data_IF_760657973512
#
_entry.id   IF_760657973512
#
_cell.length_a   1.000
_cell.length_b   1.000
_cell.length_c   1.000
_cell.angle_alpha   90.00
_cell.angle_beta   90.00
_cell.angle_gamma   90.00
#
_symmetry.space_group_name_H-M   'P 1'
#
loop_
_entity.id
_entity.type
_entity.pdbx_description
1 polymer ?
#
# COMPACT_ATOMS: atom_id res chain seq x y z
N UNK A 1 8.35 -4.46 -4.22
CA UNK A 1 7.02 -4.78 -5.39
C UNK A 1 7.19 -5.88 -6.36
N UNK A 2 6.69 -6.99 -6.07
CA UNK A 2 6.18 -7.85 -7.45
C UNK A 2 5.33 -7.54 -8.06
N UNK A 3 5.80 -6.90 -9.43
CA UNK A 3 4.52 -6.34 -10.71
C UNK A 3 3.79 -7.65 -10.55
N UNK A 4 2.73 -7.49 -10.36
CA UNK A 4 1.45 -8.35 -10.95
C UNK A 4 1.50 -8.38 -12.52
N UNK A 5 1.98 -8.75 -13.34
CA UNK A 5 1.93 -8.53 -14.50
C UNK A 5 1.20 -9.31 -14.71
N UNK A 6 0.23 -8.66 -15.95
CA UNK A 6 -1.09 -9.39 -16.97
C UNK A 6 -0.32 -9.83 -17.75
N UNK A 7 -0.58 -11.38 -18.29
CA UNK A 7 -0.30 -12.26 -19.33
C UNK A 7 -1.51 -12.02 -20.16
N UNK A 8 -1.55 -10.78 -21.13
CA UNK A 8 -2.20 -10.86 -22.09
C UNK A 8 -2.38 -11.54 -23.57
N UNK A 9 -1.45 -12.30 -23.32
CA UNK A 9 -1.25 -13.55 -24.88
C UNK A 9 -2.15 -14.81 -24.00
N UNK A 10 -1.77 -14.91 -23.11
CA UNK A 10 -1.77 -16.25 -22.15
C UNK A 10 -3.72 -16.17 -21.64
N UNK A 11 -3.83 -14.70 -21.33
CA UNK A 11 -5.53 -14.09 -21.32
C UNK A 11 -6.15 -14.44 -22.82
N UNK A 12 -5.41 -13.76 -23.94
CA UNK A 12 -6.39 -14.15 -24.86
C UNK A 12 -6.34 -15.38 -25.39
N UNK A 13 -5.33 -16.44 -25.37
CA UNK A 13 -5.18 -17.85 -25.47
C UNK A 13 -6.35 -18.51 -24.73
N UNK A 14 -6.64 -18.26 -23.95
CA UNK A 14 -7.56 -19.01 -22.74
C UNK A 14 -9.01 -18.66 -23.68
N UNK A 15 -9.83 -17.23 -23.65
CA UNK A 15 -10.48 -16.98 -24.70
C UNK A 15 -10.63 -17.46 -25.94
N UNK A 16 -9.70 -17.51 -26.75
CA UNK A 16 -9.35 -18.72 -27.74
C UNK A 16 -9.68 -20.18 -27.59
N UNK A 17 -9.14 -20.45 -26.73
CA UNK A 17 -9.72 -21.98 -26.01
C UNK A 17 -11.03 -22.11 -25.54
N UNK A 18 -11.96 -21.30 -25.59
CA UNK A 18 -13.45 -21.04 -24.62
C UNK A 18 -13.91 -20.85 -26.32
N UNK A 19 -13.79 -20.46 -27.19
CA UNK A 19 -14.06 -20.28 -28.50
C UNK A 19 -14.60 -18.71 -28.90
N UNK A 20 -14.10 -18.10 -27.86
CA UNK A 20 -14.11 -16.32 -28.51
C UNK A 20 -13.27 -16.40 -29.68
N UNK A 21 -13.78 -15.63 -30.64
CA UNK A 21 -12.75 -15.29 -32.28
C UNK A 21 -11.37 -14.53 -32.06
N UNK A 22 -10.62 -14.81 -32.58
CA UNK A 22 -9.53 -14.37 -32.50
C UNK A 22 -8.99 -12.68 -31.84
N UNK A 23 -9.70 -12.11 -32.71
CA UNK A 23 -10.06 -10.98 -32.97
C UNK A 23 -10.73 -10.04 -31.71
N UNK A 24 -11.71 -10.69 -30.96
CA UNK A 24 -12.21 -10.35 -29.55
C UNK A 24 -11.23 -10.83 -28.52
N UNK A 25 -11.20 -11.81 -28.57
CA UNK A 25 -9.61 -12.34 -27.54
C UNK A 25 -8.69 -11.63 -27.19
N UNK A 26 -8.11 -10.98 -28.17
CA UNK A 26 -7.00 -9.78 -28.06
C UNK A 26 -7.48 -8.65 -27.74
N UNK A 27 -8.55 -8.44 -28.58
CA UNK A 27 -8.86 -7.08 -28.68
C UNK A 27 -9.42 -7.09 -27.06
N UNK A 28 -10.00 -7.92 -26.41
CA UNK A 28 -10.84 -7.82 -24.85
C UNK A 28 -9.49 -8.46 -24.02
N UNK A 29 -8.44 -8.66 -24.17
CA UNK A 29 -6.72 -9.09 -23.62
C UNK A 29 -6.32 -7.82 -23.38
N UNK A 30 -6.23 -6.78 -24.81
CA UNK A 30 -5.78 -5.65 -24.81
C UNK A 30 -6.41 -4.47 -23.60
N UNK A 31 -7.41 -4.39 -23.83
CA UNK A 31 -8.76 -3.54 -22.81
C UNK A 31 -8.63 -4.31 -21.79
N UNK A 32 -8.15 -4.85 -21.23
CA UNK A 32 -8.12 -5.79 -19.45
C UNK A 32 -6.68 -5.36 -19.51
N UNK A 33 -5.40 -5.12 -20.20
CA UNK A 33 -4.23 -4.95 -19.60
C UNK A 33 -4.15 -3.51 -19.38
N UNK A 34 -4.77 -2.65 -20.24
CA UNK A 34 -4.83 -1.22 -19.94
C UNK A 34 -5.70 -0.89 -19.07
N UNK A 35 -6.89 -1.61 -18.13
CA UNK A 35 -7.41 -0.84 -17.06
C UNK A 35 -6.75 -1.50 -15.69
N UNK A 36 -5.55 -2.49 -15.59
CA UNK A 36 -4.64 -3.39 -15.37
C UNK A 36 -3.61 -2.34 -15.05
N UNK A 37 -3.04 -1.53 -16.24
CA UNK A 37 -1.77 -0.66 -15.86
C UNK A 37 -2.11 0.40 -15.02
N UNK A 38 -3.55 0.87 -15.76
CA UNK A 38 -4.33 2.41 -14.97
C UNK A 38 -4.35 1.81 -13.17
N UNK A 39 -4.97 0.52 -13.20
CA UNK A 39 -5.36 0.01 -11.88
C UNK A 39 -3.97 0.19 -10.49
N UNK A 40 -2.81 -0.47 -11.88
CA UNK A 40 -1.79 -0.98 -11.16
C UNK A 40 -0.95 0.82 -10.77
N UNK A 41 -0.97 1.52 -10.99
CA UNK A 41 -0.48 3.10 -11.01
C UNK A 41 -0.83 3.59 -9.29
N UNK A 42 -1.91 3.90 -9.12
CA UNK A 42 -2.47 4.58 -7.90
C UNK A 42 -1.99 3.65 -6.46
N UNK A 43 -2.16 2.68 -6.60
CA UNK A 43 -2.03 1.72 -5.49
C UNK A 43 -0.90 1.94 -4.66
N UNK A 44 -1.22 2.10 -3.35
CA UNK A 44 0.22 2.20 -2.43
C UNK A 44 0.42 0.53 -2.49
N UNK A 45 2.00 0.51 -2.68
CA UNK A 45 2.90 -0.34 -2.28
C UNK A 45 2.99 -0.66 -0.43
N UNK A 46 2.64 -2.48 -0.25
CA UNK A 46 2.92 -2.83 1.10
C UNK A 46 4.10 -1.90 1.46
N UNK A 47 5.23 -1.99 0.78
CA UNK A 47 6.50 -1.60 1.94
C UNK A 47 6.57 -0.13 2.03
N UNK A 48 5.65 0.88 1.09
CA UNK A 48 5.45 2.30 1.16
C UNK A 48 4.13 1.84 2.79
N UNK A 49 3.10 1.30 2.73
CA UNK A 49 2.14 1.82 4.03
C UNK A 49 2.82 1.08 5.63
N UNK A 50 3.86 -0.09 4.96
CA UNK A 50 4.78 -0.44 6.60
C UNK A 50 5.68 0.44 6.79
N UNK A 51 6.48 1.15 5.76
CA UNK A 51 7.31 2.65 6.18
C UNK A 51 6.31 3.53 7.16
N UNK A 52 4.94 3.66 6.11
CA UNK A 52 4.80 5.04 6.72
C UNK A 52 3.84 4.64 8.86
N UNK A 53 3.32 3.47 8.68
CA UNK A 53 2.96 2.65 9.68
C UNK A 53 4.09 3.14 10.70
N UNK A 54 5.32 2.22 10.09
CA UNK A 54 6.53 2.66 11.24
C UNK A 54 6.77 4.09 11.96
N UNK A 55 6.69 4.67 10.51
CA UNK A 55 6.80 6.31 11.01
C UNK A 55 5.69 6.54 11.94
N UNK A 56 4.53 6.53 11.79
CA UNK A 56 3.58 6.66 13.13
C UNK A 56 4.11 6.08 14.29
N UNK A 57 4.50 4.92 14.12
CA UNK A 57 4.65 4.46 15.39
C UNK A 57 5.51 5.29 15.87
N UNK A 58 6.70 5.47 15.37
CA UNK A 58 8.04 6.46 16.23
C UNK A 58 6.99 7.52 16.81
N UNK A 59 6.64 8.30 15.80
CA UNK A 59 6.21 9.79 16.11
C UNK A 59 5.17 9.43 17.64
N UNK A 60 4.53 8.56 17.61
CA UNK A 60 3.58 8.29 18.56
C UNK A 60 4.12 7.95 19.76
N UNK A 61 5.20 6.91 19.93
CA UNK A 61 5.92 6.63 20.96
C UNK A 61 7.01 7.62 21.16
N UNK A 62 7.38 8.62 20.61
CA UNK A 62 8.45 9.98 21.14
C UNK A 62 7.45 10.84 21.69
N UNK A 63 6.08 10.91 21.07
CA UNK A 63 5.26 11.89 21.40
C UNK A 63 4.79 11.16 23.14
N UNK A 64 4.60 10.15 23.18
CA UNK A 64 4.23 9.61 24.45
C UNK A 64 5.13 9.86 25.48
N UNK A 65 6.32 9.49 25.12
CA UNK A 65 7.68 9.18 25.64
C UNK A 65 8.12 11.14 26.38
N UNK A 66 8.09 11.85 25.91
CA UNK A 66 7.81 13.53 26.28
C UNK A 66 6.50 14.09 26.73
N UNK A 67 5.50 13.46 26.58
CA UNK A 67 4.51 13.14 27.46
C UNK A 67 4.78 13.18 29.17
N UNK A 68 5.03 11.58 28.86
CA UNK A 68 5.37 11.30 30.41
C UNK A 68 6.67 11.84 31.14
N UNK A 69 7.76 11.75 30.02
CA UNK A 69 8.65 12.34 30.87
C UNK A 69 8.41 14.07 31.21
N UNK A 70 7.56 14.91 30.69
CA UNK A 70 6.91 16.04 30.77
C UNK A 70 5.81 16.15 32.54
N UNK A 71 5.19 14.93 32.04
CA UNK A 71 4.35 15.18 33.25
C UNK A 71 5.42 14.62 34.95
N UNK A 72 5.77 13.80 34.49
CA UNK A 72 7.18 13.23 35.68
C UNK A 72 7.66 14.44 36.13
N UNK A 73 8.25 15.13 35.01
CA UNK A 73 8.99 16.53 35.79
C UNK A 73 8.36 17.70 36.39
N UNK A 74 7.17 17.49 35.71
CA UNK A 74 6.21 18.83 36.42
C UNK A 74 6.44 18.54 38.34
N UNK A 75 5.35 17.10 37.86
CA UNK A 75 5.16 16.38 39.69
C UNK A 75 6.49 16.41 40.59
N UNK A 76 7.24 16.15 39.93
CA UNK A 76 8.77 15.82 40.81
C UNK A 76 9.38 17.69 41.10
N UNK A 77 8.92 18.43 40.20
CA UNK A 77 9.26 19.86 41.11
C UNK A 77 8.31 20.52 41.59
N UNK A 78 6.84 19.37 41.45
CA UNK A 78 5.87 20.28 42.57
C UNK A 78 6.42 19.92 44.12
N UNK A 79 6.77 19.01 44.04
CA UNK A 79 6.89 18.05 45.22
C UNK A 79 8.00 18.55 46.21
N UNK A 80 9.15 19.22 45.17
CA UNK A 80 10.39 19.91 45.82
C UNK A 80 10.10 21.63 46.33
N UNK A 81 8.67 22.05 46.05
CA UNK A 81 8.12 23.67 45.80
C UNK A 81 7.81 23.49 47.28
N UNK A 82 6.75 22.50 47.87
CA UNK A 82 5.95 22.17 48.86
C UNK A 82 6.85 21.91 49.97
#
# INVERSE_FOLDING_TARGET
MSAITFDTLKFANRLKSAGVPPAQAEAEAEALAEVFDLAGRDLATKEYLDARLTQLEQRMTIKLGALMVGAVGIVAALVKLL
#
